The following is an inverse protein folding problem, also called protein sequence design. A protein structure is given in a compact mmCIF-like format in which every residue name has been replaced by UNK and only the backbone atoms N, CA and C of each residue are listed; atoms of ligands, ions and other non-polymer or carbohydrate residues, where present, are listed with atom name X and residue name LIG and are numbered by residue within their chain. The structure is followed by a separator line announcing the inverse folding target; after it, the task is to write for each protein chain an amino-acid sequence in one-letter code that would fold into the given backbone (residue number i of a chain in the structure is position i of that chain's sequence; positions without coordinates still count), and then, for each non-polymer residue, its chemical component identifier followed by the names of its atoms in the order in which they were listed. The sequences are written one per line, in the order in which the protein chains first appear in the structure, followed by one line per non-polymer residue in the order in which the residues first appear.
data_IF_597891710989
#
_entry.id   IF_597891710989
#
_cell.length_a   1.000
_cell.length_b   1.000
_cell.length_c   1.000
_cell.angle_alpha   90.00
_cell.angle_beta   90.00
_cell.angle_gamma   90.00
#
_symmetry.space_group_name_H-M   'P 1'
#
loop_
_entity.id
_entity.type
_entity.pdbx_description
1 polymer ?
#
# COMPACT_ATOMS: atom_id res chain seq x y z
N UNK A 1 -2.44 -8.16 11.41
CA UNK A 1 -1.21 -7.39 10.33
C UNK A 1 -2.04 -7.67 8.63
N UNK A 2 -2.82 -6.58 8.64
CA UNK A 2 -3.77 -6.45 7.28
C UNK A 2 -2.56 -6.68 6.50
N UNK A 3 -2.99 -7.11 5.29
CA UNK A 3 -1.59 -7.55 4.17
C UNK A 3 -2.68 -6.57 2.54
N UNK A 4 -2.22 -5.85 2.21
CA UNK A 4 -2.59 -4.89 1.25
C UNK A 4 -2.26 -5.30 -0.10
N UNK A 5 -2.76 -5.55 -1.46
CA UNK A 5 -1.99 -5.46 -2.56
C UNK A 5 -1.79 -4.15 -3.15
N UNK A 6 -0.64 -3.85 -3.90
CA UNK A 6 -0.27 -2.79 -4.36
C UNK A 6 -0.73 -2.76 -5.96
N UNK A 7 -1.81 -1.70 -6.48
CA UNK A 7 -2.58 -2.21 -7.38
C UNK A 7 -1.68 -0.99 -8.66
N UNK A 8 -1.36 0.02 -8.15
CA UNK A 8 -0.60 1.03 -9.24
C UNK A 8 0.26 2.00 -8.41
N UNK A 9 1.71 2.07 -9.18
CA UNK A 9 2.46 3.22 -8.45
C UNK A 9 2.79 4.48 -9.47
N UNK A 10 2.18 5.52 -9.27
CA UNK A 10 2.01 6.90 -10.03
C UNK A 10 3.25 7.88 -9.76
N UNK A 11 5.09 7.56 -9.54
CA UNK A 11 5.56 8.14 -8.83
C UNK A 11 5.90 8.11 -7.71
N UNK A 12 5.69 9.02 -6.53
CA UNK A 12 5.29 9.09 -5.43
C UNK A 12 4.25 8.86 -4.71
N UNK A 13 3.40 8.48 -5.38
CA UNK A 13 1.83 8.10 -5.28
C UNK A 13 1.71 6.67 -5.72
N UNK A 14 1.35 5.88 -4.53
CA UNK A 14 0.80 3.93 -4.45
C UNK A 14 -0.36 3.95 -3.95
N UNK A 15 -0.74 3.16 -4.62
CA UNK A 15 -2.40 2.52 -5.15
C UNK A 15 -2.51 1.58 -4.33
N UNK A 16 -3.19 1.62 -2.92
CA UNK A 16 -2.99 0.23 -2.30
C UNK A 16 -4.45 -0.54 -2.13
N UNK A 17 -4.72 -1.69 -2.63
CA UNK A 17 -6.31 -2.13 -2.20
C UNK A 17 -6.11 -3.11 -0.98
N UNK A 18 -7.18 -2.99 0.01
CA UNK A 18 -7.29 -3.38 0.92
C UNK A 18 -8.35 -4.13 0.92
N UNK A 19 -9.12 -5.12 1.76
CA UNK A 19 -10.15 -5.58 2.10
C UNK A 19 -11.02 -5.05 3.19
N UNK A 20 -12.35 -4.41 2.23
CA UNK A 20 -13.30 -3.72 3.39
C UNK A 20 -13.25 -3.39 4.82
N UNK A 21 -13.23 -4.63 5.40
CA UNK A 21 -12.80 -4.73 7.00
C UNK A 21 -11.85 -4.14 7.20
N UNK A 22 -10.31 -4.12 6.80
CA UNK A 22 -9.01 -3.59 6.97
C UNK A 22 -8.65 -2.65 6.11
N UNK A 23 -9.33 -1.58 5.84
CA UNK A 23 -8.92 -0.61 5.65
C UNK A 23 -8.39 0.63 6.58
N UNK A 24 -7.24 0.67 6.25
CA UNK A 24 -6.30 1.90 7.28
C UNK A 24 -6.82 3.38 7.50
N UNK A 25 -6.69 3.86 7.91
CA UNK A 25 -7.39 5.05 8.78
C UNK A 25 -6.26 6.06 7.99
N UNK A 26 -7.39 6.96 7.35
CA UNK A 26 -6.05 8.68 7.42
C UNK A 26 -5.24 8.46 8.30
N UNK A 27 -4.03 8.59 7.77
CA UNK A 27 -2.92 9.26 8.50
C UNK A 27 -2.13 8.08 9.07
N UNK A 28 -3.04 6.39 8.66
CA UNK A 28 -2.01 5.72 9.33
C UNK A 28 -0.67 4.68 8.43
N UNK A 29 0.44 4.85 9.01
CA UNK A 29 1.62 4.88 8.32
C UNK A 29 1.64 3.15 7.72
N UNK A 30 1.84 3.21 6.41
CA UNK A 30 1.95 2.00 5.48
C UNK A 30 3.65 1.72 5.39
N UNK A 31 3.37 -0.05 5.88
CA UNK A 31 5.25 -0.14 5.62
C UNK A 31 5.10 -1.25 4.64
N UNK A 32 5.96 -1.26 3.88
CA UNK A 32 5.71 -2.07 2.38
C UNK A 32 7.31 -3.06 2.70
N UNK A 33 7.23 -4.05 2.73
CA UNK A 33 8.61 -5.13 2.86
C UNK A 33 9.10 -5.61 1.33
N UNK A 34 10.45 -5.23 1.56
CA UNK A 34 10.73 -5.83 -0.35
C UNK A 34 11.02 -4.77 -0.95
N UNK A 35 11.05 -3.79 -1.17
CA UNK A 35 10.96 -2.27 -2.29
C UNK A 35 12.17 -2.55 -3.33
N UNK A 36 12.28 -3.94 -3.90
CA UNK A 36 12.81 -3.52 -5.29
C UNK A 36 12.08 -3.19 -6.55
N UNK A 37 11.82 -1.48 -5.98
CA UNK A 37 11.21 -1.05 -7.06
C UNK A 37 12.25 -0.78 -8.75
N UNK A 38 12.21 -1.56 -9.69
CA UNK A 38 13.15 -1.45 -10.85
C UNK A 38 11.96 -0.23 -11.90
N UNK A 39 12.53 0.82 -11.76
CA UNK A 39 11.99 2.13 -12.29
C UNK A 39 12.06 1.83 -13.77
#
# INVERSE_FOLDING_TARGET
MSQGKVVQIIGAVIDVEFARSEVPKVYDALKIEGTEITL
#
